data_IF_864181707269
#
_entry.id   IF_864181707269
#
_cell.length_a   1.000
_cell.length_b   1.000
_cell.length_c   1.000
_cell.angle_alpha   90.00
_cell.angle_beta   90.00
_cell.angle_gamma   90.00
#
_symmetry.space_group_name_H-M   'P 1'
#
loop_
_entity.id
_entity.type
_entity.pdbx_description
1 polymer ?
#
# COMPACT_ATOMS: atom_id res chain seq x y z
N UNK A 1 -16.19 -1.09 1.22
CA UNK A 1 -15.69 -1.55 0.22
C UNK A 1 -16.11 -3.09 -0.31
N UNK A 2 -17.75 -3.12 0.23
CA UNK A 2 -18.22 -4.39 -0.59
C UNK A 2 -19.14 -4.27 -0.89
N UNK A 3 -19.30 -3.04 -1.50
CA UNK A 3 -20.47 -2.72 -2.69
C UNK A 3 -19.81 -3.32 -4.54
N UNK A 4 -20.78 -4.05 -4.90
CA UNK A 4 -20.30 -5.16 -5.69
C UNK A 4 -19.56 -3.77 -6.91
N UNK A 5 -19.88 -3.09 -7.29
CA UNK A 5 -19.44 -2.07 -8.12
C UNK A 5 -18.30 -1.19 -8.01
N UNK A 6 -18.27 -1.17 -6.62
CA UNK A 6 -16.63 -0.86 -6.06
C UNK A 6 -15.93 -1.59 -6.56
N UNK A 7 -15.84 -2.81 -6.00
CA UNK A 7 -15.03 -3.98 -5.93
C UNK A 7 -14.67 -4.42 -7.85
N UNK A 8 -15.71 -3.89 -8.31
CA UNK A 8 -15.61 -4.50 -10.09
C UNK A 8 -14.57 -3.11 -10.35
N UNK A 9 -15.10 -2.13 -10.51
CA UNK A 9 -13.88 -0.85 -10.68
C UNK A 9 -12.68 -0.88 -10.07
N UNK A 10 -12.47 -1.44 -8.89
CA UNK A 10 -11.06 -1.74 -8.28
C UNK A 10 -10.26 -2.69 -9.04
N UNK A 11 -11.21 -3.99 -9.41
CA UNK A 11 -10.29 -4.70 -10.09
C UNK A 11 -9.69 -4.93 -11.69
N UNK A 12 -11.23 -4.04 -12.16
CA UNK A 12 -10.66 -3.67 -13.69
C UNK A 12 -9.55 -2.01 -13.77
N UNK A 13 -8.75 -1.63 -12.57
CA UNK A 13 -7.76 -0.95 -12.34
C UNK A 13 -6.54 -1.62 -11.45
N UNK A 14 -6.93 -2.93 -11.68
CA UNK A 14 -6.02 -4.25 -11.07
C UNK A 14 -5.79 -3.95 -9.92
N UNK A 15 -6.41 -3.12 -9.27
CA UNK A 15 -6.43 -3.32 -7.46
C UNK A 15 -7.37 -4.28 -6.56
N UNK A 16 -7.01 -5.18 -5.73
CA UNK A 16 -7.75 -5.64 -4.87
C UNK A 16 -8.00 -4.76 -3.83
N UNK A 17 -9.15 -4.84 -3.53
CA UNK A 17 -9.89 -3.87 -2.20
C UNK A 17 -9.48 -4.73 -1.08
N UNK A 18 -8.63 -3.99 -0.10
CA UNK A 18 -8.51 -5.14 1.41
C UNK A 18 -9.01 -4.11 2.19
N UNK A 19 -9.74 -4.59 3.17
CA UNK A 19 -10.65 -4.38 3.94
C UNK A 19 -9.97 -4.32 5.41
N UNK A 20 -8.75 -2.96 5.81
CA UNK A 20 -8.25 -3.72 7.42
C UNK A 20 -9.15 -2.79 8.53
N UNK A 21 -8.20 -2.89 9.84
CA UNK A 21 -8.62 -1.91 10.66
C UNK A 21 -7.84 -1.07 10.57
N UNK A 22 -8.37 0.26 11.04
CA UNK A 22 -7.28 1.20 10.93
C UNK A 22 -5.82 1.50 12.03
N UNK A 23 -5.97 0.64 12.66
CA UNK A 23 -4.39 0.38 13.57
C UNK A 23 -3.40 -0.65 12.32
N UNK A 24 -4.21 -1.61 11.89
CA UNK A 24 -3.56 -2.43 10.73
C UNK A 24 -2.82 -1.86 10.15
N UNK A 25 -3.82 -0.69 8.91
CA UNK A 25 -3.09 -0.07 8.26
C UNK A 25 -2.41 0.56 8.74
N UNK A 26 -1.84 1.39 9.57
CA UNK A 26 -0.99 2.31 10.20
C UNK A 26 0.24 1.28 10.64
N UNK A 27 -0.15 0.16 10.89
CA UNK A 27 1.12 -0.91 11.43
C UNK A 27 1.95 -0.95 9.80
N UNK A 28 0.77 -1.42 9.06
CA UNK A 28 1.84 -1.69 7.43
C UNK A 28 2.67 -0.93 6.89
N UNK A 29 2.13 0.42 6.98
CA UNK A 29 2.63 1.76 6.90
C UNK A 29 3.77 2.02 7.22
N UNK A 30 4.23 2.00 8.80
CA UNK A 30 4.96 2.12 9.09
C UNK A 30 6.11 1.05 8.80
N UNK A 31 5.66 -0.34 8.60
CA UNK A 31 6.86 -1.31 8.17
C UNK A 31 7.21 -0.99 7.12
N UNK A 32 6.10 -0.80 5.97
CA UNK A 32 6.38 -0.43 4.42
C UNK A 32 7.77 0.76 4.24
N UNK A 33 7.58 2.14 4.91
CA UNK A 33 8.41 2.88 5.20
C UNK A 33 9.71 3.01 5.65
N UNK A 34 10.10 2.13 7.10
CA UNK A 34 10.99 1.06 7.17
C UNK A 34 11.94 0.15 6.22
N UNK A 35 10.99 -0.73 5.37
CA UNK A 35 11.52 -1.57 4.59
C UNK A 35 12.01 -0.46 3.51
N UNK A 36 11.06 0.47 2.60
CA UNK A 36 11.55 1.17 1.17
C UNK A 36 12.55 1.72 1.40
N UNK A 37 12.90 2.53 3.05
CA UNK A 37 13.70 3.77 3.18
C UNK A 37 14.97 2.73 3.48
N UNK A 38 15.13 1.12 3.96
CA UNK A 38 16.50 0.76 4.04
C UNK A 38 17.16 0.86 2.40
N UNK A 39 15.65 0.00 1.43
CA UNK A 39 16.15 -0.18 0.14
C UNK A 39 16.75 1.03 -0.67
N UNK A 40 16.41 2.29 -0.34
CA UNK A 40 16.65 3.36 -0.89
C UNK A 40 18.07 3.61 -0.46
N UNK A 41 18.22 3.83 0.38
CA UNK A 41 19.87 3.98 0.89
C UNK A 41 21.10 3.30 1.04
N UNK A 42 20.41 1.90 0.90
CA UNK A 42 21.27 0.76 -0.31
C UNK A 42 21.45 1.03 -1.55
N UNK A 43 20.42 1.43 -2.23
CA UNK A 43 20.28 1.35 -3.89
C UNK A 43 21.46 2.61 -4.00
N UNK A 44 21.09 3.52 -2.97
CA UNK A 44 22.35 4.96 -3.47
C UNK A 44 20.79 6.10 -4.47
N UNK A 45 19.61 5.58 -4.16
CA UNK A 45 18.39 6.27 -5.29
C UNK A 45 18.40 7.41 -3.75
N UNK A 46 18.18 8.64 -5.07
CA UNK A 46 17.96 10.19 -4.63
C UNK A 46 16.56 10.69 -5.11
N UNK A 47 15.53 10.98 -5.06
CA UNK A 47 14.98 12.30 -5.36
C UNK A 47 15.31 13.33 -6.01
N UNK A 48 15.39 13.97 -7.02
CA UNK A 48 15.87 15.38 -7.47
C UNK A 48 15.00 16.56 -7.26
#
# INVERSE_FOLDING_TARGET
LKSPDVVQRLAADGSTPVGSSPEEFGAKIKSEIGRWGRLVKEAGLVLD
#
